data_IF_182681033740
#
_entry.id   IF_182681033740
#
_cell.length_a   1.000
_cell.length_b   1.000
_cell.length_c   1.000
_cell.angle_alpha   90.00
_cell.angle_beta   90.00
_cell.angle_gamma   90.00
#
_symmetry.space_group_name_H-M   'P 1'
#
loop_
_entity.id
_entity.type
_entity.pdbx_description
1 polymer ?
#
# COMPACT_ATOMS: atom_id res chain seq x y z
N UNK A 1 -3.66 -11.61 44.79
CA UNK A 1 -2.37 -12.58 45.06
C UNK A 1 -1.65 -12.32 44.37
N UNK A 2 -0.45 -12.41 44.49
CA UNK A 2 1.01 -12.23 43.72
C UNK A 2 0.44 -12.97 42.63
N UNK A 3 0.50 -13.01 41.56
CA UNK A 3 0.45 -14.73 40.08
C UNK A 3 2.09 -15.24 40.13
N UNK A 4 1.73 -16.35 40.04
CA UNK A 4 2.61 -17.20 39.69
C UNK A 4 3.55 -16.93 37.95
N UNK A 5 5.00 -17.36 38.05
CA UNK A 5 5.86 -16.49 36.95
C UNK A 5 5.37 -17.17 35.79
N UNK A 6 4.54 -18.14 35.96
CA UNK A 6 4.48 -19.04 35.04
C UNK A 6 3.17 -19.25 34.71
N UNK A 7 1.99 -19.01 35.22
CA UNK A 7 0.57 -18.87 34.69
C UNK A 7 0.50 -18.49 33.76
N UNK A 8 -0.76 -18.70 32.58
CA UNK A 8 -1.65 -17.83 31.97
C UNK A 8 -2.23 -16.64 32.17
N UNK A 9 -1.83 -15.04 31.47
CA UNK A 9 -2.43 -14.45 31.53
C UNK A 9 -3.89 -14.43 31.68
N UNK A 10 -5.01 -15.20 31.71
CA UNK A 10 -5.97 -15.39 30.83
C UNK A 10 -6.64 -16.33 32.16
N UNK A 11 -5.97 -16.59 33.32
CA UNK A 11 -6.57 -17.40 33.99
C UNK A 11 -7.02 -19.19 33.99
N UNK A 12 -6.58 -19.68 33.07
CA UNK A 12 -7.09 -20.72 32.73
C UNK A 12 -6.44 -22.06 33.63
N UNK A 13 -5.72 -21.18 34.79
CA UNK A 13 -4.90 -22.51 35.28
C UNK A 13 -3.54 -23.00 34.73
N UNK A 14 -3.62 -22.84 33.54
CA UNK A 14 -2.65 -24.24 32.64
C UNK A 14 -1.10 -23.52 32.81
N UNK A 15 -0.09 -23.94 33.16
CA UNK A 15 1.12 -23.40 32.85
C UNK A 15 1.80 -23.09 31.75
N UNK A 16 1.87 -21.86 31.63
CA UNK A 16 2.71 -20.93 30.21
C UNK A 16 4.32 -20.66 30.13
N UNK A 17 4.76 -20.36 29.32
CA UNK A 17 6.20 -19.94 29.22
C UNK A 17 5.86 -18.12 27.82
N UNK A 18 6.53 -17.40 28.48
CA UNK A 18 5.93 -16.31 27.78
C UNK A 18 7.18 -16.05 26.54
N UNK A 19 7.10 -16.01 25.18
CA UNK A 19 8.60 -16.16 24.42
C UNK A 19 8.28 -14.46 23.57
N UNK A 20 9.43 -13.65 24.08
CA UNK A 20 9.44 -12.61 23.73
C UNK A 20 10.04 -12.27 22.49
N UNK A 21 9.04 -11.13 21.56
CA UNK A 21 9.18 -11.10 20.05
C UNK A 21 9.34 -9.51 20.09
N UNK A 22 10.48 -8.87 20.01
CA UNK A 22 10.99 -7.24 19.85
C UNK A 22 10.53 -6.52 18.90
N UNK A 23 10.01 -5.64 18.84
CA UNK A 23 9.98 -5.08 17.78
C UNK A 23 10.88 -3.46 17.56
N UNK A 24 11.21 -2.77 16.80
CA UNK A 24 11.67 -1.81 16.05
C UNK A 24 11.61 -0.20 17.20
N UNK A 25 10.53 -0.41 17.61
CA UNK A 25 10.09 1.03 18.63
C UNK A 25 10.32 0.21 20.51
N UNK A 26 10.91 -0.56 20.40
CA UNK A 26 10.99 -1.22 21.55
C UNK A 26 9.72 -1.68 22.08
N UNK A 27 8.64 -1.65 21.41
CA UNK A 27 7.56 -2.83 22.06
C UNK A 27 8.31 -4.08 22.04
N UNK A 28 7.99 -5.47 23.00
CA UNK A 28 8.04 -6.64 23.24
C UNK A 28 6.16 -7.41 23.77
N UNK A 29 6.15 -7.99 22.32
CA UNK A 29 5.20 -9.02 21.92
C UNK A 29 5.55 -10.12 23.26
N UNK A 30 5.09 -10.46 23.94
CA UNK A 30 5.05 -11.95 24.52
C UNK A 30 4.18 -12.97 24.29
N UNK A 31 4.34 -13.98 23.68
CA UNK A 31 3.59 -15.06 22.99
C UNK A 31 3.75 -15.90 23.96
N UNK A 32 2.73 -16.80 24.39
CA UNK A 32 2.36 -18.12 25.26
C UNK A 32 2.32 -19.36 24.97
N UNK A 33 3.36 -20.21 25.06
CA UNK A 33 4.26 -21.33 24.83
C UNK A 33 3.06 -22.28 26.37
N UNK A 34 2.87 -23.28 25.66
CA UNK A 34 3.15 -24.44 26.57
C UNK A 34 4.46 -24.99 27.17
N UNK A 35 4.84 -26.09 27.68
CA UNK A 35 5.53 -26.50 28.42
C UNK A 35 6.49 -26.91 27.39
N UNK A 36 6.03 -27.41 26.16
CA UNK A 36 6.52 -28.33 25.71
C UNK A 36 6.52 -27.75 24.13
N UNK A 37 6.62 -26.15 24.60
CA UNK A 37 6.84 -25.10 23.31
C UNK A 37 5.75 -25.26 22.37
N UNK A 38 4.53 -25.87 22.45
CA UNK A 38 3.68 -25.49 21.27
C UNK A 38 2.82 -24.25 21.79
N UNK A 39 2.12 -23.19 20.73
CA UNK A 39 1.41 -22.38 20.81
C UNK A 39 0.18 -22.77 22.04
N UNK A 40 0.27 -21.84 23.23
CA UNK A 40 -0.71 -21.86 24.40
C UNK A 40 -2.08 -21.65 23.72
N UNK A 41 -2.91 -22.40 23.39
CA UNK A 41 -4.46 -21.99 22.77
C UNK A 41 -5.22 -21.82 24.34
N UNK A 42 -5.23 -21.32 24.47
CA UNK A 42 -6.10 -21.11 25.89
C UNK A 42 -7.51 -21.36 25.84
N UNK A 43 -7.95 -22.34 27.18
CA UNK A 43 -9.68 -22.99 26.87
C UNK A 43 -10.52 -22.10 27.32
N UNK A 44 -10.06 -21.25 28.75
CA UNK A 44 -11.03 -20.29 28.51
C UNK A 44 -11.13 -19.14 27.97
N UNK A 45 -10.84 -19.15 26.49
CA UNK A 45 -10.80 -18.09 25.35
C UNK A 45 -11.61 -18.68 24.53
N UNK A 46 -11.39 -20.46 24.62
CA UNK A 46 -12.03 -21.43 23.37
C UNK A 46 -13.80 -21.74 24.05
N UNK A 47 -13.97 -21.47 25.30
CA UNK A 47 -15.17 -21.76 25.96
C UNK A 47 -15.89 -20.67 25.70
N UNK A 48 -15.51 -19.32 25.09
CA UNK A 48 -16.30 -18.38 24.90
C UNK A 48 -17.20 -18.53 23.02
N UNK A 49 -16.66 -19.24 22.75
CA UNK A 49 -16.95 -19.69 21.57
C UNK A 49 -17.93 -20.46 21.38
N UNK A 50 -18.26 -20.86 22.10
CA UNK A 50 -20.36 -21.55 22.44
C UNK A 50 -21.31 -20.49 22.96
N UNK A 51 -21.44 -20.10 21.55
CA UNK A 51 -22.06 -19.13 21.30
C UNK A 51 -23.60 -18.15 22.01
N UNK A 52 -24.24 -19.24 22.34
CA UNK A 52 -26.19 -18.69 22.48
C UNK A 52 -26.11 -18.19 24.18
N UNK A 53 -25.10 -18.70 24.77
CA UNK A 53 -25.18 -17.83 26.15
C UNK A 53 -23.93 -16.38 26.26
N UNK A 54 -23.65 -16.18 25.87
CA UNK A 54 -22.63 -15.19 25.71
C UNK A 54 -23.17 -14.11 24.82
N UNK A 55 -23.80 -13.85 23.78
CA UNK A 55 -24.42 -12.85 23.24
C UNK A 55 -25.49 -12.43 24.60
N UNK A 56 -26.54 -12.92 25.03
CA UNK A 56 -27.44 -13.08 25.91
C UNK A 56 -26.79 -12.15 26.96
N UNK A 57 -25.96 -12.49 27.48
CA UNK A 57 -25.16 -12.04 28.74
C UNK A 57 -24.53 -10.76 28.33
N UNK A 58 -23.70 -9.78 27.23
CA UNK A 58 -23.07 -8.86 26.67
C UNK A 58 -24.54 -8.23 26.78
N UNK A 59 -25.79 -8.33 25.93
CA UNK A 59 -26.72 -7.47 25.68
C UNK A 59 -27.46 -7.22 27.25
N UNK A 60 -27.17 -8.16 28.29
CA UNK A 60 -27.91 -8.30 29.61
C UNK A 60 -26.85 -6.71 30.44
N UNK A 61 -25.77 -7.41 30.64
CA UNK A 61 -24.97 -6.37 31.32
C UNK A 61 -24.70 -5.01 30.61
N UNK A 62 -25.00 -4.82 28.72
CA UNK A 62 -25.45 -3.27 28.65
C UNK A 62 -27.02 -3.32 29.33
N UNK A 63 -27.56 -3.33 29.51
CA UNK A 63 -29.07 -2.79 29.33
C UNK A 63 -29.73 -2.76 31.30
N UNK A 64 -28.44 -3.64 31.86
CA UNK A 64 -28.65 -3.75 33.80
C UNK A 64 -27.66 -4.64 33.93
N UNK A 65 -26.69 -3.85 34.31
CA UNK A 65 -25.24 -4.04 34.64
C UNK A 65 -24.72 -4.83 36.09
N UNK A 66 -26.28 -4.59 37.49
CA UNK A 66 -26.26 -5.11 38.52
C UNK A 66 -26.85 -6.70 38.35
N UNK A 67 -27.26 -7.10 37.36
CA UNK A 67 -28.63 -8.41 37.22
C UNK A 67 -27.49 -9.81 36.70
N UNK A 68 -26.40 -9.28 36.45
CA UNK A 68 -25.98 -10.58 36.64
C UNK A 68 -24.84 -11.27 37.56
N UNK A 69 -25.40 -12.47 38.22
CA UNK A 69 -24.94 -12.91 39.60
C UNK A 69 -24.74 -14.08 39.49
N UNK A 70 -23.24 -14.25 39.87
CA UNK A 70 -21.99 -15.59 39.64
C UNK A 70 -21.84 -16.01 41.28
N UNK A 71 -22.18 -17.35 41.87
CA UNK A 71 -22.01 -17.80 43.23
C UNK A 71 -20.53 -17.74 43.37
N UNK A 72 -19.69 -17.68 42.51
CA UNK A 72 -18.08 -17.45 42.79
C UNK A 72 -16.88 -16.28 42.84
N UNK A 73 -16.61 -15.63 43.93
CA UNK A 73 -15.48 -14.73 43.97
C UNK A 73 -14.55 -14.89 42.80
N UNK A 74 -13.89 -15.90 42.60
CA UNK A 74 -12.73 -16.56 42.06
C UNK A 74 -13.32 -16.02 40.19
N UNK A 75 -14.60 -16.17 39.58
CA UNK A 75 -15.26 -16.24 38.70
C UNK A 75 -15.43 -14.92 38.55
N UNK A 76 -15.56 -13.95 39.75
CA UNK A 76 -16.16 -12.24 39.31
C UNK A 76 -14.59 -11.65 38.82
N UNK A 77 -13.85 -11.98 39.67
CA UNK A 77 -12.62 -11.29 39.55
C UNK A 77 -12.12 -11.20 37.89
N UNK A 78 -12.08 -12.63 37.36
CA UNK A 78 -11.99 -13.13 35.95
C UNK A 78 -12.56 -12.27 35.29
N UNK A 79 -13.91 -12.33 34.88
CA UNK A 79 -15.06 -12.24 34.22
C UNK A 79 -15.06 -10.48 34.59
N UNK A 80 -14.46 -9.54 35.44
CA UNK A 80 -14.32 -8.27 35.18
C UNK A 80 -13.41 -8.22 34.58
N UNK A 81 -12.64 -8.33 34.41
CA UNK A 81 -11.01 -8.16 34.27
C UNK A 81 -11.05 -8.72 32.17
N UNK A 82 -12.48 -9.77 32.03
CA UNK A 82 -12.58 -10.10 30.52
C UNK A 82 -13.28 -9.08 29.99
N UNK A 83 -14.47 -8.35 30.63
CA UNK A 83 -15.76 -7.65 30.48
C UNK A 83 -14.58 -6.01 30.04
N UNK A 84 -13.73 -5.80 30.65
CA UNK A 84 -13.01 -4.86 30.41
C UNK A 84 -11.63 -4.35 29.30
N UNK A 85 -11.42 -5.97 29.14
CA UNK A 85 -10.62 -6.03 27.88
C UNK A 85 -11.02 -6.35 26.27
N UNK A 86 -12.42 -6.98 26.67
CA UNK A 86 -13.46 -6.76 25.55
C UNK A 86 -14.37 -5.26 25.58
N UNK A 87 -14.26 -4.44 26.26
CA UNK A 87 -14.66 -2.89 25.98
C UNK A 87 -14.11 -2.15 25.20
N UNK A 88 -12.40 -2.34 25.92
CA UNK A 88 -11.26 -1.76 25.13
C UNK A 88 -10.91 -2.38 23.81
N UNK A 89 -11.39 -3.69 23.40
CA UNK A 89 -11.18 -4.30 21.99
C UNK A 89 -12.44 -3.34 20.94
N UNK A 90 -13.64 -3.39 21.60
CA UNK A 90 -14.16 -3.05 20.82
C UNK A 90 -14.38 -1.34 20.60
N UNK A 91 -13.57 -0.39 21.24
CA UNK A 91 -13.15 0.48 21.26
C UNK A 91 -11.89 0.83 19.77
N UNK A 92 -10.88 -0.50 19.96
CA UNK A 92 -10.31 -0.58 19.21
C UNK A 92 -10.44 -0.82 17.66
N UNK A 93 -11.97 -1.55 17.83
CA UNK A 93 -12.23 -1.58 16.80
C UNK A 93 -12.87 -0.39 15.75
N UNK A 94 -13.31 0.34 16.85
CA UNK A 94 -14.59 1.53 16.56
C UNK A 94 -13.25 2.55 15.75
N UNK A 95 -12.42 2.67 16.70
CA UNK A 95 -11.01 3.12 15.89
C UNK A 95 -10.59 3.26 14.49
N UNK A 96 -11.00 1.50 13.53
CA UNK A 96 -10.21 1.37 12.64
C UNK A 96 -11.57 1.86 11.69
N UNK A 97 -12.77 1.63 12.02
CA UNK A 97 -14.33 1.63 11.33
C UNK A 97 -14.01 3.74 10.91
N UNK A 98 -13.93 4.05 12.19
CA UNK A 98 -13.41 5.40 12.31
C UNK A 98 -12.78 5.58 11.09
N UNK A 99 -11.37 5.32 10.72
CA UNK A 99 -10.72 5.77 10.19
C UNK A 99 -10.78 5.47 8.63
N UNK A 100 -11.21 4.58 8.27
CA UNK A 100 -11.96 3.81 7.23
C UNK A 100 -13.13 4.75 6.35
N UNK A 101 -13.87 5.29 7.32
CA UNK A 101 -15.38 6.14 6.94
C UNK A 101 -14.46 7.19 7.08
N UNK A 102 -13.31 8.24 7.92
CA UNK A 102 -13.56 9.31 8.07
C UNK A 102 -12.34 10.10 7.72
N UNK A 103 -11.29 9.37 7.26
CA UNK A 103 -9.99 9.30 7.00
C UNK A 103 -9.37 10.02 7.90
N UNK A 104 -9.46 9.33 9.44
CA UNK A 104 -8.67 10.39 10.48
C UNK A 104 -7.32 9.85 10.68
N UNK A 105 -6.41 10.75 10.44
CA UNK A 105 -4.89 9.84 10.76
C UNK A 105 -4.73 9.27 12.37
N UNK A 106 -4.31 8.05 11.46
CA UNK A 106 -3.95 7.22 12.96
C UNK A 106 -2.61 8.34 13.75
N UNK A 107 -2.70 8.06 14.87
CA UNK A 107 -1.36 9.06 15.73
C UNK A 107 -0.75 7.70 16.57
N UNK A 108 0.33 8.35 17.01
CA UNK A 108 1.44 7.27 17.86
C UNK A 108 0.72 6.89 18.88
N UNK A 109 -0.06 7.46 19.49
CA UNK A 109 -0.09 7.27 20.64
C UNK A 109 -1.73 5.78 20.52
N UNK A 110 -2.41 6.03 19.59
CA UNK A 110 -3.21 4.79 18.82
C UNK A 110 -2.40 3.55 18.81
N UNK A 111 -1.49 3.78 18.27
CA UNK A 111 -0.33 2.67 18.27
C UNK A 111 0.10 2.16 19.69
N UNK A 112 0.16 2.99 20.84
CA UNK A 112 0.89 2.78 22.07
C UNK A 112 -0.13 1.95 22.82
N UNK A 113 -1.80 2.82 22.49
CA UNK A 113 -2.87 2.63 23.28
C UNK A 113 -2.93 0.64 22.66
N UNK A 114 -2.79 0.34 22.04
CA UNK A 114 -3.11 -1.03 20.87
C UNK A 114 -1.61 -2.06 21.08
N UNK A 115 -0.63 -1.68 21.69
CA UNK A 115 0.96 -2.54 22.31
C UNK A 115 0.31 -2.21 23.63
N UNK A 116 0.12 -1.33 24.85
CA UNK A 116 -0.35 -1.66 26.26
C UNK A 116 -1.52 -2.78 26.06
N UNK A 117 -2.91 -2.34 25.23
CA UNK A 117 -4.00 -3.86 25.59
C UNK A 117 -3.35 -4.49 24.97
N UNK A 118 -2.47 -5.26 23.91
CA UNK A 118 -1.86 -6.66 23.69
C UNK A 118 -0.89 -7.02 24.82
N UNK A 119 -0.10 -6.11 25.32
CA UNK A 119 0.92 -6.53 27.00
C UNK A 119 -0.11 -7.13 27.74
N UNK A 120 -1.26 -6.37 28.00
CA UNK A 120 -2.22 -7.12 29.16
C UNK A 120 -3.31 -7.99 29.04
N UNK A 121 -2.84 -8.79 27.58
CA UNK A 121 -3.02 -10.39 27.01
C UNK A 121 -2.57 -11.55 26.62
N UNK A 122 -2.98 -12.67 27.08
CA UNK A 122 -2.50 -13.47 26.56
C UNK A 122 -3.22 -14.48 25.91
N UNK A 123 -4.18 -14.40 25.13
CA UNK A 123 -4.66 -15.14 23.91
C UNK A 123 -4.10 -15.24 23.09
N UNK A 124 -3.42 -15.73 22.17
CA UNK A 124 -3.11 -15.53 20.93
C UNK A 124 -4.16 -15.80 19.61
N UNK A 125 -5.30 -16.24 19.92
CA UNK A 125 -6.42 -16.55 19.71
C UNK A 125 -7.08 -15.51 20.49
N UNK A 126 -8.00 -14.49 19.33
CA UNK A 126 -9.44 -14.14 20.24
C UNK A 126 -10.04 -13.86 19.10
N UNK A 127 -11.05 -14.83 18.45
CA UNK A 127 -12.54 -14.65 17.99
C UNK A 127 -13.11 -14.45 18.99
N UNK A 128 -13.87 -13.25 18.75
CA UNK A 128 -15.47 -13.29 19.02
C UNK A 128 -15.53 -13.39 17.54
N UNK A 129 -16.43 -14.26 17.26
CA UNK A 129 -17.03 -14.33 16.00
C UNK A 129 -17.97 -13.15 15.61
N UNK A 130 -17.25 -11.86 15.27
CA UNK A 130 -17.82 -10.81 14.55
C UNK A 130 -18.20 -10.96 13.14
N UNK A 131 -18.51 -12.57 12.87
CA UNK A 131 -18.89 -12.33 11.43
C UNK A 131 -20.02 -11.54 11.02
N UNK A 132 -19.34 -10.61 10.29
CA UNK A 132 -20.23 -9.47 9.57
C UNK A 132 -20.22 -8.46 10.22
N UNK A 133 -19.58 -8.06 10.92
CA UNK A 133 -19.54 -6.00 11.84
C UNK A 133 -18.14 -5.81 10.39
N UNK A 134 -16.93 -6.62 10.48
CA UNK A 134 -16.12 -6.13 10.13
C UNK A 134 -15.42 -6.72 8.68
N UNK A 135 -16.04 -7.08 7.35
CA UNK A 135 -15.57 -7.30 6.70
C UNK A 135 -14.58 -6.74 5.69
N UNK A 136 -13.71 -6.95 5.35
CA UNK A 136 -12.28 -5.84 4.84
C UNK A 136 -11.25 -5.38 5.53
N UNK A 137 -11.36 -5.50 6.65
CA UNK A 137 -10.78 -4.62 7.48
C UNK A 137 -8.96 -5.19 7.80
N UNK A 138 -9.14 -6.30 8.33
CA UNK A 138 -8.08 -7.29 8.46
C UNK A 138 -8.04 -8.68 7.43
N UNK A 139 -7.20 -9.07 7.10
CA UNK A 139 -6.54 -9.72 6.00
C UNK A 139 -7.30 -11.11 6.12
N UNK A 140 -7.33 -11.74 7.36
CA UNK A 140 -8.42 -12.62 7.67
C UNK A 140 -9.97 -12.24 7.92
N UNK A 141 -9.85 -11.72 8.06
CA UNK A 141 -11.82 -10.77 8.33
C UNK A 141 -11.96 -11.12 10.04
N UNK A 142 -11.02 -11.80 10.80
CA UNK A 142 -11.36 -12.43 12.40
C UNK A 142 -10.63 -11.42 13.25
N UNK A 143 -10.20 -10.26 12.84
CA UNK A 143 -9.84 -9.10 13.85
C UNK A 143 -9.22 -9.49 14.74
N UNK A 144 -7.88 -10.85 13.99
CA UNK A 144 -6.71 -11.06 15.51
C UNK A 144 -5.99 -9.55 15.40
N UNK A 145 -5.56 -9.45 17.42
CA UNK A 145 -4.72 -8.27 17.55
C UNK A 145 -3.49 -8.31 16.54
N UNK A 146 -2.67 -9.09 16.66
CA UNK A 146 -1.59 -9.04 15.52
C UNK A 146 -1.74 -8.61 14.29
N UNK A 147 -2.90 -8.67 13.66
CA UNK A 147 -3.33 -8.31 12.57
C UNK A 147 -3.50 -6.59 12.50
N UNK A 148 -4.27 -6.43 13.78
CA UNK A 148 -4.75 -4.86 13.67
C UNK A 148 -3.53 -4.27 14.23
N UNK A 149 -2.87 -4.80 14.89
CA UNK A 149 -0.90 -3.93 14.91
C UNK A 149 -0.64 -3.44 13.58
N UNK A 150 -0.53 -4.86 13.38
CA UNK A 150 0.43 -5.05 11.59
C UNK A 150 -0.35 -4.11 11.44
N UNK A 151 -1.40 -4.06 10.82
CA UNK A 151 -2.26 -2.64 9.96
C UNK A 151 -1.79 -1.45 10.81
N UNK A 152 -1.67 -0.97 11.95
CA UNK A 152 -1.10 0.14 12.26
C UNK A 152 0.24 0.00 12.03
N UNK A 153 0.79 -0.61 12.58
CA UNK A 153 2.23 -0.37 11.90
C UNK A 153 2.59 -0.03 10.23
N UNK A 154 1.75 -0.91 9.31
CA UNK A 154 1.81 -0.24 7.88
C UNK A 154 1.49 0.80 8.02
N UNK A 155 0.71 1.51 8.33
CA UNK A 155 -0.16 2.82 8.03
C UNK A 155 1.36 3.67 8.77
N UNK A 156 1.58 3.49 9.81
CA UNK A 156 2.89 4.36 9.77
C UNK A 156 4.31 4.50 9.56
N UNK A 157 4.10 3.14 8.21
CA UNK A 157 5.38 2.93 7.59
C UNK A 157 6.57 1.89 8.32
N UNK A 158 6.53 1.76 9.13
CA UNK A 158 7.19 0.52 9.93
C UNK A 158 6.55 -0.97 9.28
N UNK A 159 7.66 -1.16 8.00
CA UNK A 159 6.75 -2.65 7.33
C UNK A 159 7.41 -3.55 7.91
N UNK A 160 9.05 -3.97 8.52
CA UNK A 160 9.35 -4.67 8.65
C UNK A 160 8.34 -5.50 10.32
N UNK A 161 8.15 -4.61 11.06
CA UNK A 161 7.53 -4.98 12.08
C UNK A 161 5.80 -5.25 11.93
N UNK A 162 4.95 -4.77 10.89
CA UNK A 162 4.31 -5.45 10.47
C UNK A 162 4.29 -6.22 9.81
N UNK A 163 5.06 -6.52 8.76
CA UNK A 163 5.58 -8.15 8.94
C UNK A 163 5.97 -8.85 9.77
N UNK A 164 6.49 -8.93 10.53
CA UNK A 164 6.69 -9.74 11.58
C UNK A 164 5.46 -9.99 12.93
N UNK A 165 4.47 -9.29 12.81
CA UNK A 165 3.08 -8.92 13.55
C UNK A 165 2.12 -10.18 12.51
N UNK A 166 2.32 -10.03 11.42
CA UNK A 166 1.35 -10.95 10.04
C UNK A 166 2.47 -12.57 10.59
N UNK A 167 3.43 -12.66 10.28
CA UNK A 167 4.45 -13.92 10.57
C UNK A 167 4.03 -14.55 11.98
N UNK A 168 3.88 -13.94 13.32
CA UNK A 168 3.74 -14.57 14.36
C UNK A 168 2.19 -14.92 14.45
N UNK A 169 1.05 -13.92 13.69
CA UNK A 169 -0.32 -14.30 13.74
C UNK A 169 -0.63 -15.77 12.88
N UNK A 170 0.19 -15.83 11.96
CA UNK A 170 -0.18 -17.16 11.39
C UNK A 170 0.72 -18.18 11.65
N UNK A 171 2.33 -17.83 12.27
CA UNK A 171 2.22 -18.99 13.09
C UNK A 171 1.29 -19.67 14.01
N UNK A 172 0.65 -18.72 14.68
CA UNK A 172 -0.14 -18.53 15.57
C UNK A 172 -1.86 -19.53 14.95
N UNK A 173 -2.19 -19.15 14.02
CA UNK A 173 -3.87 -19.79 13.39
C UNK A 173 -3.80 -20.33 11.88
N UNK A 174 -2.52 -20.70 11.54
CA UNK A 174 -1.81 -20.75 9.79
C UNK A 174 -2.75 -20.48 8.97
N UNK A 175 -3.88 -19.19 9.23
CA UNK A 175 -4.20 -18.88 8.35
C UNK A 175 -3.32 -18.73 6.74
N UNK A 176 -3.96 -18.69 5.42
CA UNK A 176 -3.20 -18.54 4.24
C UNK A 176 -3.43 -16.95 3.99
N UNK A 177 -4.66 -16.66 3.98
CA UNK A 177 -4.33 -15.26 3.37
C UNK A 177 -3.37 -14.02 4.28
N UNK A 178 -2.53 -14.34 5.69
CA UNK A 178 -1.49 -13.60 5.78
C UNK A 178 -0.17 -14.10 5.23
N UNK A 179 -0.43 -14.96 4.61
CA UNK A 179 1.49 -15.40 3.81
C UNK A 179 0.77 -14.63 2.19
N UNK A 180 -0.14 -13.86 2.11
CA UNK A 180 -0.41 -13.38 0.76
C UNK A 180 -0.29 -11.35 1.12
N UNK A 181 -0.43 -11.46 2.27
CA UNK A 181 -0.14 -9.93 2.73
C UNK A 181 1.41 -10.01 2.88
N UNK A 182 2.06 -11.15 3.57
CA UNK A 182 3.68 -11.18 3.90
C UNK A 182 4.75 -10.63 2.75
N UNK A 183 4.01 -11.55 1.54
CA UNK A 183 4.59 -11.39 0.56
C UNK A 183 4.86 -10.25 -0.14
N UNK A 184 3.48 -8.90 -0.03
CA UNK A 184 3.10 -8.28 -0.41
C UNK A 184 4.27 -7.26 0.19
N UNK A 185 4.34 -7.82 1.96
CA UNK A 185 5.30 -6.46 2.57
C UNK A 185 6.83 -6.82 2.30
N UNK A 186 7.34 -8.00 1.57
CA UNK A 186 8.58 -8.30 1.12
C UNK A 186 8.97 -7.17 0.45
N UNK A 187 7.70 -7.41 -0.65
CA UNK A 187 8.30 -6.51 -2.26
C UNK A 187 8.51 -5.36 -1.57
N UNK A 188 7.30 -4.77 -0.97
CA UNK A 188 7.82 -3.23 -0.80
C UNK A 188 9.21 -3.20 0.18
N UNK A 189 9.34 -3.98 1.22
CA UNK A 189 10.58 -3.81 2.33
C UNK A 189 12.00 -3.69 0.90
N UNK A 190 12.08 -4.85 0.19
CA UNK A 190 12.86 -4.91 -0.89
C UNK A 190 13.23 -3.41 -1.36
N UNK A 191 12.11 -3.24 -1.91
CA UNK A 191 12.00 -1.64 -2.93
C UNK A 191 12.57 -1.05 -1.58
N UNK A 192 11.94 -0.24 -1.01
CA UNK A 192 12.50 0.57 0.21
C UNK A 192 14.12 0.54 0.21
N UNK A 193 14.40 -0.31 0.26
CA UNK A 193 16.09 -0.74 0.65
C UNK A 193 17.36 -0.36 -0.42
N UNK A 194 16.16 -0.97 -1.61
CA UNK A 194 16.80 -0.68 -3.20
C UNK A 194 16.88 0.57 -2.75
N UNK A 195 16.01 1.19 -3.09
CA UNK A 195 16.10 2.90 -2.87
C UNK A 195 16.92 3.88 -1.78
N UNK A 196 16.83 3.36 -0.49
CA UNK A 196 17.72 3.62 0.67
C UNK A 196 19.17 4.01 -0.09
N UNK A 197 19.52 2.19 -0.23
CA UNK A 197 20.73 2.07 -0.66
C UNK A 197 21.11 3.04 -1.92
N UNK A 198 20.77 3.23 -2.98
CA UNK A 198 20.32 3.89 -3.75
C UNK A 198 20.99 5.37 -3.53
N UNK A 199 19.83 5.76 -2.68
CA UNK A 199 20.13 7.37 -2.15
C UNK A 199 21.75 7.37 -1.23
N UNK A 200 21.80 6.71 -0.80
CA UNK A 200 23.15 6.59 -0.09
C UNK A 200 23.98 6.57 -1.15
N UNK A 201 24.55 5.71 -1.89
CA UNK A 201 25.12 5.72 -2.87
C UNK A 201 25.28 7.18 -3.68
N UNK A 202 24.50 8.16 -3.72
CA UNK A 202 24.32 9.44 -4.19
C UNK A 202 24.63 10.92 -3.50
N UNK A 203 26.29 10.47 -3.23
CA UNK A 203 27.09 11.14 -2.29
C UNK A 203 27.58 12.43 -3.07
N UNK A 204 27.95 13.80 -2.74
CA UNK A 204 28.51 14.79 -2.91
C UNK A 204 27.89 15.93 -4.39
N UNK A 205 28.13 17.00 -4.41
CA UNK A 205 27.69 17.86 -5.12
C UNK A 205 27.61 17.74 -6.50
N UNK A 206 27.10 17.94 -7.87
CA UNK A 206 26.92 17.32 -8.91
C UNK A 206 26.96 18.81 -9.89
N UNK A 207 27.60 18.94 -10.99
CA UNK A 207 27.34 20.19 -11.79
C UNK A 207 26.29 20.29 -12.96
N UNK A 208 25.77 21.08 -13.27
CA UNK A 208 24.51 21.80 -14.12
C UNK A 208 24.76 20.22 -15.48
N UNK A 209 25.97 20.69 -16.20
CA UNK A 209 26.41 19.34 -17.05
C UNK A 209 26.15 18.24 -16.68
N UNK A 210 26.63 17.53 -15.49
CA UNK A 210 26.16 16.48 -15.22
C UNK A 210 24.54 16.05 -15.25
N UNK A 211 24.20 16.50 -14.65
CA UNK A 211 22.71 16.52 -14.55
C UNK A 211 22.17 16.48 -16.10
N UNK A 212 22.32 17.47 -16.74
CA UNK A 212 22.15 17.12 -18.24
C UNK A 212 22.20 16.13 -18.79
N UNK A 213 23.51 15.38 -18.51
CA UNK A 213 23.83 14.31 -18.84
C UNK A 213 22.31 13.10 -18.81
N UNK A 214 22.54 13.27 -17.26
CA UNK A 214 21.56 12.08 -16.45
C UNK A 214 20.49 12.17 -16.96
N UNK A 215 19.42 13.53 -17.04
CA UNK A 215 18.48 13.89 -17.46
C UNK A 215 18.18 13.19 -19.03
N UNK A 216 19.22 13.58 -20.05
CA UNK A 216 19.56 13.22 -21.54
C UNK A 216 18.96 11.71 -21.70
N UNK A 217 20.34 10.82 -20.74
CA UNK A 217 20.59 9.22 -20.50
C UNK A 217 19.16 8.58 -19.79
N UNK A 218 18.18 9.05 -18.72
CA UNK A 218 17.13 8.90 -18.86
C UNK A 218 16.12 9.37 -19.80
N UNK A 219 15.64 10.32 -20.18
CA UNK A 219 14.74 10.48 -21.65
C UNK A 219 15.35 9.34 -22.56
N UNK A 220 16.37 9.22 -22.84
CA UNK A 220 16.71 8.13 -23.87
C UNK A 220 16.32 6.90 -23.25
N UNK A 221 16.45 6.37 -22.17
CA UNK A 221 15.97 5.07 -21.24
C UNK A 221 14.15 5.33 -21.31
N UNK A 222 13.78 6.27 -21.23
CA UNK A 222 12.32 6.21 -21.41
C UNK A 222 11.64 5.94 -22.78
N UNK A 223 12.05 6.80 -23.63
CA UNK A 223 11.60 6.60 -25.19
C UNK A 223 11.99 4.75 -25.50
N UNK A 224 12.78 4.01 -25.26
CA UNK A 224 12.76 2.91 -25.42
C UNK A 224 11.96 1.57 -24.58
N UNK A 225 11.58 2.50 -23.23
CA UNK A 225 10.98 2.07 -22.44
C UNK A 225 9.03 1.83 -23.13
N UNK A 226 8.62 3.17 -23.57
CA UNK A 226 7.50 3.50 -24.02
C UNK A 226 7.40 2.84 -25.21
N UNK A 227 8.60 2.72 -26.37
CA UNK A 227 8.03 2.09 -27.65
C UNK A 227 8.46 0.25 -27.11
N UNK A 228 8.84 0.06 -25.85
CA UNK A 228 8.68 -1.40 -25.87
C UNK A 228 7.11 -1.84 -24.86
N UNK A 229 6.87 -0.96 -24.53
CA UNK A 229 5.55 -0.98 -23.64
C UNK A 229 4.52 -0.95 -24.42
N UNK A 230 4.36 -0.85 -25.84
CA UNK A 230 3.52 -0.46 -26.97
C UNK A 230 4.11 -1.64 -28.21
N UNK A 231 5.31 -2.11 -27.83
CA UNK A 231 5.61 -3.22 -28.91
C UNK A 231 5.97 -2.32 -30.20
N UNK A 232 6.52 -1.49 -30.10
CA UNK A 232 6.24 -0.52 -31.09
C UNK A 232 5.09 0.01 -32.35
N UNK A 233 3.80 -0.23 -31.52
CA UNK A 233 2.61 -0.03 -32.26
C UNK A 233 1.83 1.43 -31.47
N UNK A 234 2.21 1.83 -31.73
CA UNK A 234 1.55 3.40 -31.76
C UNK A 234 0.38 4.35 -32.32
N UNK A 235 -0.77 3.32 -33.25
CA UNK A 235 -1.20 4.06 -34.25
C UNK A 235 -2.42 4.67 -32.89
N UNK A 236 -3.24 3.47 -32.16
CA UNK A 236 -4.09 4.11 -30.98
C UNK A 236 -3.84 4.93 -30.18
N UNK A 237 -2.56 5.17 -29.45
CA UNK A 237 -2.20 6.26 -29.05
C UNK A 237 -2.04 7.57 -29.62
N UNK A 238 -1.86 7.35 -31.24
CA UNK A 238 -1.64 8.77 -32.44
C UNK A 238 -3.23 9.18 -32.43
N UNK A 239 -4.49 8.13 -32.52
CA UNK A 239 -5.37 8.68 -32.82
C UNK A 239 -6.26 9.18 -31.55
N UNK A 240 -5.83 9.32 -30.57
CA UNK A 240 -5.76 10.05 -29.24
C UNK A 240 -5.13 10.91 -28.91
N UNK A 241 -4.16 11.11 -29.41
CA UNK A 241 -2.81 12.35 -28.93
C UNK A 241 -2.19 12.86 -30.54
N UNK A 242 -3.24 13.10 -31.76
CA UNK A 242 -2.87 13.48 -33.07
C UNK A 242 -2.26 14.85 -32.86
N UNK A 243 -2.17 15.73 -32.26
CA UNK A 243 -1.30 16.98 -31.67
C UNK A 243 -0.16 16.52 -31.50
N UNK A 244 0.24 15.54 -30.81
CA UNK A 244 1.54 15.32 -30.22
C UNK A 244 2.13 14.31 -31.38
N UNK A 245 1.57 13.49 -32.20
CA UNK A 245 1.72 13.40 -33.32
C UNK A 245 2.29 14.35 -34.53
N UNK A 246 1.80 15.60 -34.85
CA UNK A 246 2.26 16.31 -35.61
C UNK A 246 3.30 16.95 -35.25
N UNK A 247 3.41 17.42 -34.08
CA UNK A 247 4.58 17.96 -33.59
C UNK A 247 5.54 17.33 -33.68
N UNK A 248 5.97 15.77 -33.10
CA UNK A 248 6.89 14.99 -33.49
C UNK A 248 7.28 14.42 -34.83
N UNK A 249 6.61 14.64 -35.55
CA UNK A 249 6.70 14.07 -37.28
C UNK A 249 7.25 15.63 -37.64
N UNK A 250 7.48 16.96 -37.26
CA UNK A 250 7.65 18.00 -37.50
C UNK A 250 9.10 18.35 -37.15
N UNK A 251 9.51 17.94 -35.91
CA UNK A 251 10.27 17.57 -35.53
C UNK A 251 11.87 16.88 -36.35
N UNK A 252 11.04 15.89 -36.40
CA UNK A 252 12.20 14.87 -36.92
C UNK A 252 12.04 14.94 -38.72
N UNK A 253 11.16 16.16 -39.02
CA UNK A 253 11.19 16.44 -40.75
C UNK A 253 12.59 17.71 -40.50
N UNK A 254 12.10 18.88 -39.43
CA UNK A 254 13.71 19.53 -39.43
C UNK A 254 14.90 18.92 -39.16
N UNK A 255 14.93 17.44 -38.07
CA UNK A 255 15.90 17.45 -37.99
C UNK A 255 16.66 16.39 -39.37
N UNK A 256 15.80 16.15 -40.46
CA UNK A 256 16.37 15.19 -41.31
C UNK A 256 17.12 15.94 -42.36
N UNK A 257 16.12 17.37 -42.54
CA UNK A 257 16.63 18.64 -43.39
C UNK A 257 18.41 18.99 -42.89
N UNK A 258 18.31 19.14 -41.69
CA UNK A 258 19.89 19.45 -41.07
C UNK A 258 20.82 18.84 -41.33
N UNK A 259 20.77 17.79 -42.18
CA UNK A 259 21.75 17.06 -42.73
C UNK A 259 22.24 15.91 -41.38
N UNK A 260 22.02 15.56 -40.08
CA UNK A 260 22.26 15.18 -39.17
C UNK A 260 21.44 13.53 -39.78
N UNK A 261 23.00 12.44 -39.70
CA UNK A 261 22.65 10.97 -40.33
C UNK A 261 21.89 10.10 -39.56
N UNK A 262 20.37 10.25 -39.05
CA UNK A 262 19.35 9.47 -38.69
C UNK A 262 19.24 7.82 -39.09
N UNK A 263 19.74 7.12 -38.47
CA UNK A 263 19.71 5.85 -38.33
C UNK A 263 18.28 6.00 -38.10
N UNK A 264 17.34 4.62 -38.28
CA UNK A 264 16.11 4.14 -38.23
C UNK A 264 15.27 4.82 -37.63
N UNK A 265 14.89 5.77 -38.00
CA UNK A 265 13.89 7.16 -36.71
C UNK A 265 12.79 5.85 -36.28
N UNK A 266 12.61 5.69 -34.80
CA UNK A 266 11.83 5.39 -34.37
C UNK A 266 10.45 6.59 -34.05
N UNK A 267 9.02 5.84 -34.06
CA UNK A 267 8.47 6.85 -34.33
C UNK A 267 8.18 8.10 -32.97
N UNK A 268 9.19 7.28 -31.84
CA UNK A 268 9.19 8.72 -30.80
C UNK A 268 10.38 9.28 -30.88
N UNK A 269 10.95 8.87 -31.49
CA UNK A 269 12.52 10.02 -31.84
C UNK A 269 12.16 11.68 -31.98
N UNK A 270 12.96 12.45 -31.28
CA UNK A 270 12.71 13.30 -31.33
C UNK A 270 11.54 14.25 -30.56
N UNK A 271 10.83 13.42 -29.78
CA UNK A 271 9.94 13.59 -29.06
C UNK A 271 10.32 14.56 -27.20
N UNK A 272 9.64 15.23 -26.93
CA UNK A 272 10.22 15.55 -25.29
C UNK A 272 9.57 14.75 -24.67
N UNK A 273 10.55 15.00 -23.59
CA UNK A 273 9.88 14.46 -22.18
C UNK A 273 8.20 15.05 -21.92
N UNK A 274 8.29 15.96 -21.75
CA UNK A 274 7.10 16.71 -21.50
C UNK A 274 5.77 15.61 -22.57
N UNK A 275 6.06 15.20 -23.44
CA UNK A 275 4.97 14.46 -24.45
C UNK A 275 5.12 13.35 -24.14
N UNK A 276 6.23 12.63 -23.97
CA UNK A 276 6.53 11.37 -23.40
C UNK A 276 5.62 11.14 -22.23
N UNK A 277 5.59 11.90 -21.08
CA UNK A 277 4.86 11.78 -20.03
C UNK A 277 3.17 11.87 -20.07
N UNK A 278 2.98 12.72 -21.29
CA UNK A 278 1.46 12.61 -21.90
C UNK A 278 0.94 11.03 -22.16
N UNK A 279 1.87 10.30 -23.05
CA UNK A 279 1.22 9.42 -23.85
C UNK A 279 1.45 8.81 -22.13
N UNK A 280 2.34 8.31 -21.19
CA UNK A 280 1.80 7.65 -19.76
C UNK A 280 1.36 8.11 -19.45
N UNK A 281 0.27 8.96 -19.22
CA UNK A 281 -0.87 9.73 -18.93
C UNK A 281 -1.97 8.88 -19.20
N UNK A 282 -2.22 8.68 -20.47
CA UNK A 282 -3.22 8.37 -21.41
C UNK A 282 -2.68 7.22 -21.66
N UNK A 283 -1.94 5.99 -20.95
CA UNK A 283 -2.21 4.67 -20.69
C UNK A 283 -2.82 4.31 -19.50
N UNK A 284 -3.01 5.40 -18.97
CA UNK A 284 -3.67 5.37 -17.20
C UNK A 284 -4.93 5.41 -17.61
N UNK A 285 -5.95 4.98 -16.26
CA UNK A 285 -7.34 5.47 -16.67
C UNK A 285 -7.95 6.42 -15.87
N UNK A 286 -7.85 7.77 -17.16
CA UNK A 286 -8.53 9.12 -16.71
C UNK A 286 -8.46 9.63 -18.13
N UNK A 287 -9.88 9.86 -18.73
CA UNK A 287 -10.11 11.23 -19.47
C UNK A 287 -10.79 10.65 -20.98
N UNK A 288 -12.16 11.06 -21.21
CA UNK A 288 -12.73 11.28 -22.60
C UNK A 288 -12.43 10.44 -24.04
N UNK A 289 -12.79 9.46 -24.05
CA UNK A 289 -13.97 9.69 -25.38
C UNK A 289 -14.99 10.47 -25.34
N UNK A 290 -15.07 11.63 -26.60
CA UNK A 290 -15.86 12.61 -26.94
C UNK A 290 -18.16 11.56 -26.73
N UNK A 291 -17.55 11.06 -25.84
CA UNK A 291 -19.49 9.89 -25.77
C UNK A 291 -19.29 10.10 -24.22
N UNK A 292 -20.40 9.80 -24.03
CA UNK A 292 -21.09 10.21 -22.98
C UNK A 292 -21.93 8.62 -22.20
N UNK A 293 -21.04 7.18 -23.05
CA UNK A 293 -21.15 6.23 -22.80
C UNK A 293 -20.07 4.93 -23.86
N UNK A 294 -20.33 3.69 -23.37
CA UNK A 294 -19.44 2.68 -23.61
C UNK A 294 -20.01 2.03 -25.08
N UNK A 295 -19.40 1.95 -26.11
CA UNK A 295 -19.84 1.75 -26.93
C UNK A 295 -19.84 -0.07 -27.32
N UNK A 296 -19.23 -1.15 -26.20
CA UNK A 296 -19.64 -2.45 -26.03
C UNK A 296 -20.61 -2.53 -24.77
N UNK A 297 -20.55 -1.68 -24.04
CA UNK A 297 -21.24 -1.67 -22.90
C UNK A 297 -22.41 -1.14 -22.68
N UNK A 298 -22.56 -0.24 -23.36
CA UNK A 298 -23.87 1.10 -23.44
C UNK A 298 -23.88 2.16 -21.82
N UNK A 299 -23.15 1.56 -20.93
CA UNK A 299 -23.12 2.31 -19.59
C UNK A 299 -23.04 3.15 -19.97
N UNK A 300 -23.64 4.41 -19.24
CA UNK A 300 -23.29 5.79 -19.81
C UNK A 300 -22.04 6.36 -18.76
N UNK A 301 -21.75 7.49 -18.55
CA UNK A 301 -20.79 8.20 -17.73
C UNK A 301 -21.07 9.53 -17.51
N UNK A 302 -21.40 10.61 -15.84
CA UNK A 302 -21.21 11.96 -16.11
C UNK A 302 -20.10 12.68 -16.38
N UNK A 303 -20.06 13.65 -17.35
CA UNK A 303 -19.10 14.48 -17.29
C UNK A 303 -18.16 14.51 -16.39
N UNK A 304 -16.61 14.43 -16.76
CA UNK A 304 -15.57 14.51 -15.79
C UNK A 304 -15.40 13.24 -14.63
N UNK A 305 -16.68 12.21 -15.25
CA UNK A 305 -16.61 10.91 -13.96
C UNK A 305 -15.13 10.62 -15.11
N UNK A 306 -14.01 9.56 -13.72
CA UNK A 306 -13.70 8.80 -14.13
C UNK A 306 -14.01 7.12 -15.16
N UNK A 307 -13.29 6.53 -15.97
CA UNK A 307 -14.03 5.71 -16.90
C UNK A 307 -13.46 4.25 -16.33
N UNK A 308 -12.58 4.35 -15.03
CA UNK A 308 -11.96 3.00 -14.54
C UNK A 308 -11.34 3.68 -13.36
N UNK A 309 -12.02 2.99 -12.43
CA UNK A 309 -11.17 2.96 -11.12
C UNK A 309 -10.84 1.56 -10.29
N UNK A 310 -10.06 1.08 -10.51
CA UNK A 310 -9.31 -0.16 -9.82
C UNK A 310 -9.11 -0.51 -8.54
N UNK A 311 -8.94 1.04 -7.60
CA UNK A 311 -8.61 1.23 -6.44
C UNK A 311 -9.89 1.37 -5.65
N UNK A 312 -11.11 1.44 -5.28
CA UNK A 312 -12.08 1.57 -4.54
C UNK A 312 -13.47 0.84 -5.18
N UNK A 313 -13.98 -0.08 -4.71
CA UNK A 313 -14.77 -1.19 -5.27
C UNK A 313 -16.02 -0.43 -6.06
N UNK A 314 -16.07 0.87 -5.44
CA UNK A 314 -17.54 1.25 -5.68
C UNK A 314 -18.41 1.88 -6.99
N UNK A 315 -16.98 2.19 -8.19
CA UNK A 315 -17.57 2.97 -9.63
C UNK A 315 -16.70 2.43 -10.35
N UNK A 316 -17.15 1.67 -11.37
CA UNK A 316 -16.41 1.15 -12.53
C UNK A 316 -17.54 1.13 -13.47
N UNK A 317 -17.10 2.31 -14.44
CA UNK A 317 -17.95 2.74 -15.42
C UNK A 317 -18.35 1.85 -16.84
N UNK A 318 -17.57 1.14 -16.93
CA UNK A 318 -17.79 -0.22 -17.94
C UNK A 318 -18.01 -1.43 -17.03
N UNK A 319 -17.97 -1.77 -18.40
CA UNK A 319 -18.87 -3.78 -17.40
C UNK A 319 -17.35 -4.44 -16.60
N UNK A 320 -15.91 -3.87 -17.11
CA UNK A 320 -14.84 -4.43 -16.70
C UNK A 320 -13.51 -3.95 -17.47
N UNK A 321 -12.68 -4.24 -17.02
CA UNK A 321 -10.99 -3.95 -17.70
C UNK A 321 -11.24 -4.44 -19.47
N UNK A 322 -12.13 -5.58 -19.36
CA UNK A 322 -11.88 -6.12 -21.03
C UNK A 322 -12.91 -5.34 -21.92
N UNK A 323 -13.97 -4.72 -21.44
CA UNK A 323 -15.02 -4.02 -22.01
C UNK A 323 -14.18 -2.72 -22.64
N UNK A 324 -13.44 -2.44 -21.17
CA UNK A 324 -12.77 -0.93 -21.46
C UNK A 324 -11.37 -1.11 -22.86
N UNK A 325 -10.89 -2.83 -22.46
CA UNK A 325 -9.48 -2.28 -24.25
C UNK A 325 -10.90 -3.13 -25.05
N UNK A 326 -11.69 -3.29 -25.43
CA UNK A 326 -12.38 -3.95 -26.39
C UNK A 326 -12.88 -2.10 -27.16
N UNK A 327 -13.53 -1.73 -26.40
CA UNK A 327 -13.89 -0.07 -27.29
C UNK A 327 -12.89 0.81 -27.39
N UNK A 328 -12.01 0.59 -27.40
CA UNK A 328 -11.11 1.01 -27.73
C UNK A 328 -9.70 1.79 -26.32
N UNK A 329 -9.93 1.07 -25.70
CA UNK A 329 -9.51 1.27 -23.88
C UNK A 329 -7.61 1.60 -24.22
N UNK A 330 -6.66 2.26 -23.54
CA UNK A 330 -4.97 1.98 -23.34
C UNK A 330 -4.98 1.77 -22.00
N UNK A 331 -5.09 0.26 -21.10
CA UNK A 331 -4.91 0.08 -20.28
C UNK A 331 -3.48 -0.30 -20.15
N UNK A 332 -2.26 0.31 -19.51
CA UNK A 332 -1.30 0.06 -19.32
C UNK A 332 -0.44 0.16 -17.69
N UNK A 333 -1.44 0.67 -16.65
CA UNK A 333 -1.48 0.54 -15.50
C UNK A 333 -0.15 1.14 -14.94
N UNK A 334 0.25 2.19 -15.56
CA UNK A 334 1.70 2.76 -15.06
C UNK A 334 1.33 3.38 -13.78
N UNK A 335 2.14 3.08 -12.95
CA UNK A 335 1.88 3.93 -11.22
C UNK A 335 1.92 5.29 -11.40
N UNK A 336 1.04 5.84 -10.64
CA UNK A 336 1.02 7.43 -10.85
C UNK A 336 2.40 8.19 -9.91
N UNK A 337 2.71 7.58 -8.87
CA UNK A 337 4.14 7.88 -8.45
C UNK A 337 5.51 8.06 -9.81
N UNK A 338 5.43 6.78 -10.67
CA UNK A 338 6.02 6.66 -11.49
C UNK A 338 6.29 8.46 -12.56
N UNK A 339 4.98 8.64 -12.86
CA UNK A 339 4.86 9.94 -13.77
C UNK A 339 5.02 10.96 -13.32
N UNK A 340 4.42 11.35 -11.95
CA UNK A 340 4.74 12.01 -11.23
C UNK A 340 6.44 12.65 -10.79
N UNK A 341 7.25 11.14 -10.61
CA UNK A 341 8.70 11.25 -10.77
C UNK A 341 9.41 12.14 -12.02
N UNK A 342 8.67 11.40 -13.05
CA UNK A 342 9.02 12.10 -14.41
C UNK A 342 8.04 13.89 -14.87
N UNK A 343 7.16 14.06 -13.71
CA UNK A 343 7.03 15.32 -13.91
C UNK A 343 8.01 15.95 -13.10
N UNK A 344 8.62 15.85 -12.52
CA UNK A 344 9.54 16.46 -11.63
C UNK A 344 10.77 16.76 -12.30
N UNK A 345 11.38 15.36 -12.77
CA UNK A 345 12.51 15.86 -13.70
C UNK A 345 12.27 16.53 -14.75
N UNK A 346 10.81 16.76 -15.37
CA UNK A 346 10.50 17.74 -16.45
C UNK A 346 10.48 19.28 -16.23
N UNK A 347 10.23 19.63 -14.63
CA UNK A 347 10.28 20.46 -14.50
C UNK A 347 11.81 21.01 -13.88
N UNK A 348 12.37 20.46 -13.21
CA UNK A 348 14.20 20.50 -12.97
C UNK A 348 14.56 20.99 -14.90
N UNK A 349 14.48 20.56 -15.63
CA UNK A 349 14.97 20.46 -17.33
C UNK A 349 14.28 22.11 -17.77
N UNK A 350 13.11 22.45 -17.50
CA UNK A 350 12.65 23.66 -17.80
C UNK A 350 13.51 24.43 -17.02
N UNK A 351 13.77 24.95 -15.63
CA UNK A 351 14.34 25.79 -14.78
C UNK A 351 15.45 25.63 -15.23
N UNK A 352 16.70 24.70 -15.74
CA UNK A 352 17.90 24.38 -16.29
C UNK A 352 17.64 25.23 -17.47
N UNK A 353 16.53 25.31 -18.39
CA UNK A 353 16.80 25.94 -19.71
C UNK A 353 16.27 27.65 -19.47
N UNK A 354 16.04 27.65 -18.45
CA UNK A 354 15.60 29.05 -17.85
C UNK A 354 16.47 29.61 -16.81
N UNK A 355 17.63 28.90 -16.65
CA UNK A 355 18.00 29.84 -15.79
C UNK A 355 18.21 30.71 -14.84
N UNK A 356 17.97 31.75 -15.83
CA UNK A 356 17.99 33.32 -14.98
C UNK A 356 17.35 33.79 -14.21
N UNK A 357 15.53 32.89 -14.21
CA UNK A 357 14.48 32.80 -14.19
C UNK A 357 14.40 32.43 -12.40
N UNK A 358 15.72 31.50 -12.38
CA UNK A 358 15.46 31.03 -10.79
C UNK A 358 16.81 31.24 -9.64
N UNK A 359 17.00 30.77 -8.64
CA UNK A 359 17.65 31.47 -7.66
C UNK A 359 19.04 30.18 -7.85
N UNK A 360 20.33 30.35 -7.98
CA UNK A 360 21.31 29.55 -8.65
C UNK A 360 21.45 28.49 -6.97
N UNK A 361 21.74 28.67 -5.89
CA UNK A 361 21.20 27.95 -4.80
C UNK A 361 20.44 26.82 -4.59
N UNK A 362 18.85 27.85 -4.77
CA UNK A 362 17.69 26.76 -4.98
C UNK A 362 18.00 25.70 -6.21
N UNK A 363 18.37 25.60 -7.50
CA UNK A 363 19.06 24.94 -8.42
C UNK A 363 19.75 23.74 -7.75
N UNK A 364 20.79 24.60 -7.29
CA UNK A 364 21.90 23.55 -7.15
C UNK A 364 21.58 21.85 -5.59
N UNK A 365 20.27 22.70 -4.65
CA UNK A 365 19.67 21.77 -4.22
C UNK A 365 18.98 20.79 -4.64
N UNK A 366 18.12 21.38 -5.64
CA UNK A 366 17.46 20.28 -6.69
C UNK A 366 18.28 19.41 -7.47
N UNK A 367 19.67 19.34 -7.41
CA UNK A 367 20.43 18.37 -8.56
C UNK A 367 20.33 17.23 -7.68
N UNK A 368 20.63 17.28 -6.47
CA UNK A 368 20.75 16.10 -5.77
C UNK A 368 19.50 15.19 -5.77
N UNK A 369 18.60 15.95 -5.65
CA UNK A 369 17.24 15.14 -5.47
C UNK A 369 16.68 14.94 -7.08
N UNK A 370 17.21 15.58 -8.17
CA UNK A 370 16.72 15.09 -9.39
C UNK A 370 17.50 13.83 -10.16
N UNK A 371 19.09 13.83 -8.98
CA UNK A 371 19.66 12.87 -9.58
C UNK A 371 19.10 11.52 -8.95
N UNK A 372 18.76 11.27 -7.51
CA UNK A 372 18.05 10.32 -7.03
C UNK A 372 16.87 10.07 -8.18
N UNK A 373 15.89 11.00 -8.51
CA UNK A 373 14.25 10.74 -9.10
C UNK A 373 14.92 10.15 -10.88
N UNK A 374 15.74 10.60 -10.75
CA UNK A 374 16.34 9.49 -12.26
C UNK A 374 16.73 8.70 -11.97
N UNK A 375 17.74 8.22 -11.07
CA UNK A 375 17.94 6.64 -10.70
C UNK A 375 16.90 6.07 -10.46
N UNK A 376 15.70 6.67 -9.76
CA UNK A 376 14.63 5.76 -9.14
C UNK A 376 13.70 5.69 -10.57
N UNK A 377 13.96 6.75 -11.58
CA UNK A 377 12.73 6.39 -12.15
C UNK A 377 13.27 5.41 -13.30
N UNK A 378 14.50 4.80 -13.44
CA UNK A 378 15.70 4.38 -14.25
C UNK A 378 15.50 2.57 -13.93
N UNK A 379 15.36 2.36 -12.87
CA UNK A 379 15.10 1.22 -11.52
C UNK A 379 13.88 0.59 -11.70
N UNK A 380 12.57 1.68 -11.83
CA UNK A 380 11.14 1.56 -11.86
C UNK A 380 10.77 1.13 -13.55
N UNK A 381 11.18 1.42 -14.58
CA UNK A 381 11.47 1.17 -15.74
C UNK A 381 11.95 0.19 -16.05
N UNK A 382 12.64 -0.41 -15.30
CA UNK A 382 13.36 -1.74 -15.82
C UNK A 382 12.21 -2.86 -14.96
N UNK A 383 11.62 -2.60 -13.57
CA UNK A 383 10.51 -3.46 -12.73
C UNK A 383 9.01 -3.60 -13.91
N UNK A 384 8.70 -1.90 -14.53
CA UNK A 384 7.69 -2.45 -14.80
C UNK A 384 7.76 -3.06 -16.32
N UNK A 385 9.13 -3.22 -17.37
CA UNK A 385 9.00 -4.49 -18.34
C UNK A 385 9.15 -5.31 -17.82
N UNK A 386 9.65 -5.90 -16.62
CA UNK A 386 9.48 -7.25 -16.00
C UNK A 386 8.06 -7.74 -15.87
N UNK A 387 7.32 -6.81 -15.27
CA UNK A 387 6.08 -7.25 -15.06
C UNK A 387 5.07 -7.07 -16.05
N UNK A 388 5.49 -6.97 -17.22
CA UNK A 388 4.42 -6.39 -18.69
C UNK A 388 5.14 -7.80 -19.69
N UNK A 389 6.52 -7.99 -19.59
CA UNK A 389 6.89 -9.44 -20.00
C UNK A 389 6.52 -10.85 -19.27
N UNK A 390 6.23 -10.50 -18.51
CA UNK A 390 5.99 -12.17 -17.60
C UNK A 390 4.23 -12.42 -17.68
N UNK A 391 3.54 -11.78 -18.53
CA UNK A 391 2.01 -11.66 -18.41
C UNK A 391 1.68 -12.15 -19.92
#
# INVERSE_FOLDING_TARGET
MERPERECKNFCGEPVEYEPHKFSDGFVYYLPRNLDKTIHNCPFVLDMDDQDEFDDLIIQAVDDPESVYYEDIDAMEQQEICQDNLFLWSIMLDEIHQYDNNGISLTIEDLINTQNLISNWTGPFFMGNCHGVYENITPTNRGYQLEILGWKYQIIGKYDDAKKCYELQHEISEELELLGVIHKLNKKIDKLEKYFNLKNSIVGNVSQDEIEKIIKKTELKLRKFITTLYSGKFERVWDRLPKIKESILERQENAKSSMINVNEINELDNSTLGELIKILKMSNPKKRVDKDHCNICEKSWKNNSLVYYEKIQKEIFCKDKICFIKQGGLIKDIPWDFVTSLTRINNLRNMISHDKNYDKKQIQHEFNEIRFTCAKVNLHMDDLLNIFNNV
#
